data_IF_897705092756
#
_entry.id   IF_897705092756
#
_cell.length_a   1.000
_cell.length_b   1.000
_cell.length_c   1.000
_cell.angle_alpha   90.00
_cell.angle_beta   90.00
_cell.angle_gamma   90.00
#
_symmetry.space_group_name_H-M   'P 1'
#
loop_
_entity.id
_entity.type
_entity.pdbx_description
1 polymer ?
#
# COMPACT_ATOMS: atom_id res chain seq x y z
N UNK A 1 -4.68 -11.84 -34.04
CA UNK A 1 -4.93 -13.04 -33.45
C UNK A 1 -6.46 -11.65 -32.70
N UNK A 2 -7.21 -11.63 -33.56
CA UNK A 2 -8.26 -10.62 -32.80
C UNK A 2 -8.93 -11.26 -32.03
N UNK A 3 -9.39 -10.19 -30.33
CA UNK A 3 -10.19 -10.60 -29.74
C UNK A 3 -11.08 -10.17 -29.97
N UNK A 4 -12.53 -11.36 -30.00
CA UNK A 4 -14.18 -11.10 -29.51
C UNK A 4 -14.13 -10.05 -28.11
N UNK A 5 -15.51 -8.83 -28.28
CA UNK A 5 -15.98 -8.20 -28.00
C UNK A 5 -16.93 -8.64 -27.42
N UNK A 6 -17.81 -9.69 -27.53
CA UNK A 6 -19.33 -10.19 -27.10
C UNK A 6 -19.08 -10.44 -26.03
N UNK A 7 -19.18 -10.00 -24.90
CA UNK A 7 -19.81 -10.17 -23.34
C UNK A 7 -19.99 -8.52 -22.76
N UNK A 8 -20.76 -7.83 -22.91
CA UNK A 8 -20.45 -6.22 -22.38
C UNK A 8 -22.13 -5.95 -22.60
N UNK A 9 -23.47 -6.36 -22.54
CA UNK A 9 -24.89 -5.71 -22.75
C UNK A 9 -25.88 -6.09 -22.23
N UNK A 10 -25.48 -6.25 -21.40
CA UNK A 10 -26.36 -6.52 -19.85
C UNK A 10 -26.55 -5.64 -18.53
N UNK A 11 -25.87 -5.12 -18.74
CA UNK A 11 -25.68 -4.46 -17.32
C UNK A 11 -26.11 -2.52 -17.56
N UNK A 12 -26.89 -2.19 -18.88
CA UNK A 12 -27.17 -0.86 -18.50
C UNK A 12 -29.14 -0.83 -18.16
N UNK A 13 -29.68 -1.84 -17.77
CA UNK A 13 -30.94 -1.75 -17.80
C UNK A 13 -31.65 -1.17 -16.02
N UNK A 14 -30.42 -0.90 -15.21
CA UNK A 14 -30.68 -0.63 -13.93
C UNK A 14 -30.24 0.61 -13.06
N UNK A 15 -29.50 1.07 -13.77
CA UNK A 15 -29.02 2.93 -13.41
C UNK A 15 -30.01 3.78 -13.39
N UNK A 16 -31.07 3.83 -14.85
CA UNK A 16 -32.14 4.60 -14.80
C UNK A 16 -33.08 4.81 -13.85
N UNK A 17 -33.59 3.86 -12.52
CA UNK A 17 -34.54 3.88 -11.98
C UNK A 17 -34.04 4.39 -10.73
N UNK A 18 -33.10 4.84 -10.19
CA UNK A 18 -32.71 5.45 -8.85
C UNK A 18 -32.25 7.26 -9.01
N UNK A 19 -32.64 7.94 -10.31
CA UNK A 19 -32.59 8.93 -10.45
C UNK A 19 -33.72 9.95 -9.95
N UNK A 20 -34.87 9.44 -9.53
CA UNK A 20 -36.11 10.02 -9.40
C UNK A 20 -36.43 10.31 -7.75
N UNK A 21 -35.42 9.56 -7.26
CA UNK A 21 -35.67 9.81 -5.35
C UNK A 21 -35.05 10.50 -4.63
N UNK A 22 -34.16 11.32 -5.55
CA UNK A 22 -33.50 12.54 -5.08
C UNK A 22 -33.86 13.75 -4.75
N UNK A 23 -34.64 13.84 -5.66
CA UNK A 23 -35.53 15.46 -5.91
C UNK A 23 -36.65 16.34 -4.78
N UNK A 24 -36.50 15.27 -3.43
CA UNK A 24 -37.30 15.64 -2.45
C UNK A 24 -36.39 16.34 -1.21
N UNK A 25 -36.29 17.11 -0.89
CA UNK A 25 -36.68 18.46 0.11
C UNK A 25 -35.90 17.57 1.16
N UNK A 26 -34.76 18.00 2.28
CA UNK A 26 -35.16 19.26 3.82
C UNK A 26 -33.83 19.40 4.30
N UNK A 27 -33.57 21.03 4.08
CA UNK A 27 -32.16 21.17 4.42
C UNK A 27 -32.96 21.74 5.86
N UNK A 28 -32.07 21.23 7.02
CA UNK A 28 -32.42 22.56 8.19
C UNK A 28 -31.27 22.81 8.68
N UNK A 29 -31.04 24.00 8.86
CA UNK A 29 -30.21 25.07 9.19
C UNK A 29 -29.75 25.22 11.18
N UNK A 30 -28.08 24.98 10.94
CA UNK A 30 -27.62 24.75 12.20
C UNK A 30 -26.97 25.81 12.50
N UNK A 31 -27.44 26.85 13.20
CA UNK A 31 -26.99 28.18 13.38
C UNK A 31 -25.50 27.55 14.40
N UNK A 32 -24.58 29.19 14.04
CA UNK A 32 -23.49 28.95 14.57
C UNK A 32 -23.41 29.40 16.23
N UNK A 33 -22.60 28.90 16.64
CA UNK A 33 -22.09 29.16 18.25
C UNK A 33 -20.80 29.96 17.77
N UNK A 34 -20.42 30.88 18.95
CA UNK A 34 -19.83 31.70 19.13
C UNK A 34 -18.51 31.16 19.98
N UNK A 35 -17.21 31.34 19.69
CA UNK A 35 -16.33 31.68 19.97
C UNK A 35 -15.60 32.61 21.23
N UNK A 36 -15.46 32.30 22.43
CA UNK A 36 -15.29 32.90 23.41
C UNK A 36 -13.87 32.78 23.92
N UNK A 37 -13.08 33.81 23.80
CA UNK A 37 -11.54 33.48 23.75
C UNK A 37 -11.39 34.45 24.68
N UNK A 38 -10.31 33.23 25.77
CA UNK A 38 -9.86 33.87 27.15
C UNK A 38 -8.74 33.42 27.24
N UNK A 39 -7.76 34.03 27.23
CA UNK A 39 -6.76 33.91 27.78
C UNK A 39 -5.86 34.55 28.96
N UNK A 40 -5.44 33.48 29.90
CA UNK A 40 -5.23 33.96 31.37
C UNK A 40 -3.53 33.24 31.32
N UNK A 41 -2.52 33.69 31.26
CA UNK A 41 -1.33 33.67 31.77
C UNK A 41 -1.34 33.25 33.02
N UNK A 42 -0.76 31.82 33.52
CA UNK A 42 0.14 31.96 34.84
C UNK A 42 1.41 31.05 34.69
N UNK A 43 2.46 32.10 34.81
CA UNK A 43 3.86 31.05 35.18
C UNK A 43 3.60 30.74 36.73
N UNK A 44 3.98 29.36 36.89
CA UNK A 44 4.50 29.03 38.24
C UNK A 44 5.00 27.76 38.06
N UNK A 45 6.50 27.79 38.64
CA UNK A 45 7.19 26.95 38.29
C UNK A 45 7.06 25.88 38.98
N UNK A 46 6.82 24.23 38.91
CA UNK A 46 6.08 23.20 39.51
C UNK A 46 7.74 21.78 39.12
N UNK A 47 7.94 21.55 40.85
CA UNK A 47 9.21 20.59 40.34
C UNK A 47 8.50 19.25 39.22
N UNK A 48 8.53 18.97 38.43
CA UNK A 48 7.84 17.48 37.41
C UNK A 48 8.22 16.39 38.69
N UNK A 49 7.59 16.07 39.65
CA UNK A 49 7.33 15.23 39.85
C UNK A 49 6.75 14.17 38.98
N UNK A 50 7.63 13.12 38.30
CA UNK A 50 7.87 12.24 37.03
C UNK A 50 6.71 10.95 38.06
N UNK A 51 5.69 11.47 38.35
CA UNK A 51 4.59 10.16 38.84
C UNK A 51 4.46 9.42 37.33
N UNK A 52 4.74 8.12 37.80
CA UNK A 52 5.64 6.74 36.63
C UNK A 52 3.79 6.18 36.78
N UNK A 53 3.27 6.72 35.66
CA UNK A 53 1.74 5.83 35.90
C UNK A 53 2.05 4.53 35.79
N UNK A 54 1.17 3.75 37.06
CA UNK A 54 1.69 2.23 36.80
C UNK A 54 1.64 1.45 35.71
N UNK A 55 2.62 1.07 35.08
CA UNK A 55 2.35 -0.07 33.65
C UNK A 55 1.31 -1.10 34.24
N UNK A 56 0.18 -0.87 33.20
CA UNK A 56 -0.93 -2.24 33.44
C UNK A 56 0.05 -3.66 32.95
N UNK A 57 -0.03 -4.88 33.51
CA UNK A 57 0.50 -6.00 33.11
C UNK A 57 -0.24 -6.16 31.67
N UNK A 58 0.93 -6.45 30.72
CA UNK A 58 0.34 -6.59 29.81
C UNK A 58 -0.09 -8.42 29.54
N UNK A 59 -1.68 -8.62 29.19
CA UNK A 59 -1.40 -9.99 28.74
C UNK A 59 -1.02 -9.99 27.58
N UNK A 60 -0.33 -11.34 27.22
CA UNK A 60 0.12 -11.87 26.08
C UNK A 60 -0.63 -11.94 25.10
N UNK A 61 -1.52 -11.33 23.92
CA UNK A 61 -2.03 -11.67 23.30
C UNK A 61 -1.91 -12.50 21.97
N UNK A 62 -2.48 -13.53 22.09
CA UNK A 62 -2.34 -14.80 20.58
C UNK A 62 -2.26 -14.19 19.51
N UNK A 63 -1.19 -14.00 18.46
CA UNK A 63 -1.64 -13.99 17.09
C UNK A 63 -2.84 -14.61 16.25
N UNK A 64 -3.33 -12.96 15.66
CA UNK A 64 -4.47 -13.87 14.85
C UNK A 64 -4.26 -14.40 13.30
N UNK A 65 -3.06 -14.74 13.28
CA UNK A 65 -2.27 -15.49 11.85
C UNK A 65 -0.96 -16.37 12.25
N UNK A 66 -0.94 -17.14 11.64
CA UNK A 66 0.36 -18.52 11.31
C UNK A 66 1.76 -18.07 11.93
N UNK A 67 2.43 -16.60 10.99
CA UNK A 67 3.41 -16.76 10.83
C UNK A 67 3.52 -15.12 10.33
N UNK A 68 4.11 -14.15 10.82
CA UNK A 68 4.76 -13.11 9.99
C UNK A 68 5.71 -13.60 8.84
N UNK A 69 5.69 -12.45 8.20
CA UNK A 69 7.13 -12.39 7.27
C UNK A 69 7.38 -11.14 6.77
N UNK A 70 8.42 -11.11 6.44
CA UNK A 70 8.88 -9.30 6.46
C UNK A 70 10.17 -9.49 5.60
N UNK A 71 10.15 -9.11 4.12
CA UNK A 71 11.01 -8.97 3.37
C UNK A 71 11.73 -7.92 3.54
N UNK A 72 12.99 -8.23 3.21
CA UNK A 72 14.06 -7.28 3.52
C UNK A 72 15.64 -7.64 2.73
N UNK A 73 16.19 -6.53 2.17
CA UNK A 73 17.37 -6.56 1.82
C UNK A 73 18.33 -7.14 2.39
N UNK A 74 19.37 -7.95 2.14
CA UNK A 74 20.29 -8.81 2.42
C UNK A 74 21.51 -7.28 2.69
N UNK A 75 21.97 -6.85 2.42
CA UNK A 75 22.58 -5.67 2.91
C UNK A 75 22.29 -4.61 3.76
N UNK A 76 20.41 -4.59 3.85
CA UNK A 76 19.81 -3.53 4.83
C UNK A 76 19.85 -4.61 6.31
N UNK A 77 20.69 -4.63 6.88
CA UNK A 77 21.24 -4.83 8.32
C UNK A 77 20.77 -4.43 10.02
N UNK A 78 20.57 -3.00 8.99
CA UNK A 78 20.00 -2.06 10.48
C UNK A 78 18.15 -1.98 10.45
N UNK A 79 17.96 -2.24 8.89
CA UNK A 79 15.89 -2.06 8.78
C UNK A 79 15.94 -3.58 9.38
N UNK A 80 16.96 -4.66 8.77
CA UNK A 80 16.27 -6.25 9.76
C UNK A 80 16.17 -6.19 11.00
N UNK A 81 17.40 -5.28 11.60
CA UNK A 81 17.63 -5.50 12.98
C UNK A 81 16.12 -4.87 13.99
N UNK A 82 15.83 -3.51 12.99
CA UNK A 82 14.53 -3.16 13.48
C UNK A 82 13.37 -3.72 13.37
N UNK A 83 12.97 -4.46 12.61
CA UNK A 83 12.07 -5.38 12.34
C UNK A 83 12.09 -6.68 13.16
N UNK A 84 13.12 -7.00 13.26
CA UNK A 84 13.24 -8.16 14.44
C UNK A 84 12.86 -8.08 15.73
N UNK A 85 13.53 -6.31 16.50
CA UNK A 85 13.24 -6.70 17.54
C UNK A 85 11.89 -6.17 17.84
N UNK A 86 11.13 -5.21 16.85
CA UNK A 86 9.82 -4.64 17.01
C UNK A 86 8.90 -6.05 17.28
N UNK A 87 9.12 -7.09 16.14
CA UNK A 87 8.66 -8.39 16.36
C UNK A 87 8.92 -9.50 17.17
N UNK A 88 10.02 -9.86 17.85
CA UNK A 88 10.64 -10.43 19.14
C UNK A 88 9.76 -9.64 20.41
N UNK A 89 9.43 -8.33 20.39
CA UNK A 89 9.04 -7.56 21.57
C UNK A 89 7.50 -7.48 21.30
N UNK A 90 6.61 -7.91 20.10
CA UNK A 90 5.65 -8.44 20.40
C UNK A 90 5.51 -9.73 20.37
N UNK A 91 6.29 -10.72 20.54
CA UNK A 91 5.93 -12.11 20.80
C UNK A 91 5.64 -12.93 19.64
N UNK A 92 6.02 -12.61 18.55
CA UNK A 92 5.41 -12.34 16.99
C UNK A 92 6.54 -14.06 16.61
N UNK A 93 5.94 -15.04 16.12
CA UNK A 93 6.67 -15.58 15.45
C UNK A 93 6.85 -15.47 13.68
N UNK A 94 8.46 -15.07 13.64
CA UNK A 94 8.29 -14.42 11.93
C UNK A 94 9.48 -15.07 11.30
N UNK A 95 9.27 -14.45 9.96
CA UNK A 95 10.70 -15.32 9.10
C UNK A 95 11.06 -14.00 8.06
N UNK A 96 12.29 -14.23 7.88
CA UNK A 96 12.88 -12.65 6.83
C UNK A 96 12.69 -13.52 5.32
N UNK A 97 11.85 -13.04 4.54
CA UNK A 97 12.13 -13.30 3.18
C UNK A 97 13.12 -12.37 3.04
N UNK A 98 14.33 -12.89 2.08
CA UNK A 98 15.34 -12.25 0.77
C UNK A 98 14.33 -11.12 -0.16
N UNK A 99 14.62 -10.15 0.08
CA UNK A 99 14.49 -9.17 -0.70
C UNK A 99 15.15 -9.35 -2.16
N UNK A 100 14.78 -9.69 -3.27
CA UNK A 100 15.44 -9.79 -4.58
C UNK A 100 16.35 -8.53 -4.76
N UNK A 101 17.65 -8.61 -5.53
CA UNK A 101 17.83 -7.28 -5.79
C UNK A 101 17.67 -6.95 -6.97
N UNK A 102 17.17 -5.48 -7.41
CA UNK A 102 16.89 -5.15 -8.95
C UNK A 102 17.81 -4.92 -10.09
N UNK A 103 18.59 -5.94 -10.20
CA UNK A 103 19.81 -6.08 -10.86
C UNK A 103 19.02 -6.69 -12.59
N UNK A 104 20.57 -6.27 -13.38
CA UNK A 104 19.97 -7.20 -14.39
C UNK A 104 20.14 -8.24 -14.57
N UNK A 105 20.89 -9.24 -13.97
CA UNK A 105 20.57 -10.38 -13.45
C UNK A 105 19.43 -10.97 -12.73
N UNK A 106 18.39 -10.57 -12.39
CA UNK A 106 16.89 -11.01 -12.90
C UNK A 106 16.58 -11.32 -13.18
N UNK A 107 17.11 -10.99 -14.70
CA UNK A 107 16.18 -11.40 -16.31
C UNK A 107 16.76 -12.95 -15.88
N UNK A 108 18.12 -13.17 -15.92
CA UNK A 108 18.77 -15.31 -16.24
C UNK A 108 18.47 -15.47 -15.39
N UNK A 109 18.38 -15.28 -13.68
CA UNK A 109 18.19 -16.30 -12.68
C UNK A 109 16.32 -16.25 -12.62
N UNK A 110 15.77 -15.32 -12.63
CA UNK A 110 14.04 -15.35 -12.95
C UNK A 110 13.68 -15.70 -13.86
N UNK A 111 13.96 -16.08 -14.58
CA UNK A 111 13.28 -15.61 -16.55
C UNK A 111 12.08 -16.17 -16.47
N UNK A 112 11.72 -16.78 -15.75
CA UNK A 112 10.53 -17.88 -16.06
C UNK A 112 9.44 -16.55 -15.70
N UNK A 113 9.49 -15.56 -14.68
CA UNK A 113 8.83 -14.10 -14.43
C UNK A 113 8.69 -13.44 -15.54
N UNK A 114 9.73 -13.16 -16.21
CA UNK A 114 9.46 -11.84 -17.44
C UNK A 114 9.17 -12.42 -19.17
N UNK A 115 9.19 -14.32 -19.08
CA UNK A 115 8.02 -14.43 -20.23
C UNK A 115 7.31 -13.65 -20.42
N UNK A 116 6.27 -13.30 -19.41
CA UNK A 116 5.13 -12.48 -19.92
C UNK A 116 4.97 -11.11 -19.83
N UNK A 117 6.39 -10.95 -20.04
CA UNK A 117 6.94 -9.17 -20.64
C UNK A 117 6.75 -8.52 -18.71
N UNK A 118 7.35 -7.11 -19.20
CA UNK A 118 7.59 -6.07 -18.17
C UNK A 118 6.57 -4.75 -18.68
N UNK A 119 5.77 -4.24 -18.18
CA UNK A 119 5.39 -3.19 -18.55
C UNK A 119 6.55 -1.78 -19.02
N UNK A 120 6.02 -1.34 -19.95
CA UNK A 120 6.70 -0.21 -20.91
C UNK A 120 7.44 0.84 -19.56
N UNK A 121 6.33 0.95 -18.77
CA UNK A 121 6.63 2.22 -17.96
C UNK A 121 7.93 2.04 -16.99
N UNK A 122 7.80 0.87 -16.80
CA UNK A 122 8.60 0.03 -16.03
C UNK A 122 10.31 -0.08 -16.18
N UNK A 123 10.39 0.34 -17.60
CA UNK A 123 11.78 0.48 -18.24
C UNK A 123 12.38 1.53 -18.43
N UNK A 124 11.49 2.73 -18.74
CA UNK A 124 11.42 4.43 -18.21
C UNK A 124 11.95 4.91 -17.07
N UNK A 125 11.54 4.03 -16.22
CA UNK A 125 12.13 4.44 -14.99
C UNK A 125 13.50 4.80 -14.76
N UNK A 126 14.41 4.50 -14.71
CA UNK A 126 15.62 4.29 -14.71
C UNK A 126 16.42 4.61 -16.05
N UNK A 127 17.49 5.45 -16.28
CA UNK A 127 18.00 6.05 -17.21
C UNK A 127 17.82 6.82 -18.54
N UNK A 128 17.91 7.98 -18.35
CA UNK A 128 18.22 9.50 -19.25
C UNK A 128 19.31 9.44 -19.48
N UNK A 129 20.23 9.13 -18.77
CA UNK A 129 21.50 9.14 -19.54
C UNK A 129 22.40 8.58 -19.69
N UNK A 130 22.33 6.90 -19.75
CA UNK A 130 23.33 6.09 -19.76
C UNK A 130 22.85 4.94 -20.50
N UNK A 131 21.41 4.79 -20.98
CA UNK A 131 20.72 3.60 -21.32
C UNK A 131 20.79 2.30 -20.53
N UNK A 132 21.76 2.19 -19.52
CA UNK A 132 21.68 0.91 -18.48
C UNK A 132 21.00 1.18 -17.46
N UNK A 133 20.43 0.33 -16.82
CA UNK A 133 19.44 0.56 -15.81
C UNK A 133 20.28 -0.65 -14.41
N UNK A 134 20.59 0.44 -13.62
CA UNK A 134 21.51 -0.31 -12.64
C UNK A 134 20.64 -0.69 -11.54
N UNK A 135 19.18 -0.37 -11.42
CA UNK A 135 17.96 -0.58 -10.14
C UNK A 135 16.91 -0.81 -11.24
N UNK A 136 16.44 -2.26 -10.52
CA UNK A 136 14.54 -1.84 -10.60
C UNK A 136 13.93 -2.31 -9.35
N UNK A 137 14.00 -0.86 -8.05
CA UNK A 137 12.77 -1.55 -7.50
C UNK A 137 11.85 -1.93 -7.33
N UNK A 138 11.22 -1.52 -8.54
CA UNK A 138 9.65 -1.67 -8.63
C UNK A 138 9.84 -3.29 -8.98
N UNK A 139 10.31 -4.07 -10.05
CA UNK A 139 10.68 -5.10 -10.58
C UNK A 139 10.99 -6.20 -9.20
N UNK A 140 12.27 -5.67 -8.46
CA UNK A 140 12.70 -6.23 -7.22
C UNK A 140 11.79 -6.13 -6.13
N UNK A 141 10.55 -5.41 -5.81
CA UNK A 141 9.67 -5.00 -4.89
C UNK A 141 8.59 -6.13 -5.36
N UNK A 142 8.42 -6.22 -6.19
CA UNK A 142 7.05 -7.06 -7.44
C UNK A 142 7.88 -8.68 -7.31
N UNK A 143 8.89 -8.78 -7.78
CA UNK A 143 9.71 -10.60 -7.56
C UNK A 143 9.57 -10.67 -6.32
N UNK A 144 9.95 -9.98 -5.23
CA UNK A 144 10.09 -10.74 -3.92
C UNK A 144 9.07 -11.09 -3.28
N UNK A 145 7.57 -10.00 -3.40
CA UNK A 145 6.39 -10.56 -3.39
C UNK A 145 6.12 -11.65 -3.54
N UNK A 146 6.40 -11.71 -5.14
CA UNK A 146 5.45 -13.06 -5.64
C UNK A 146 6.26 -14.07 -5.45
N UNK A 147 7.70 -14.39 -4.99
CA UNK A 147 8.06 -15.36 -4.64
C UNK A 147 7.79 -15.93 -3.68
N UNK A 148 7.73 -15.11 -2.50
CA UNK A 148 7.48 -15.14 -1.01
C UNK A 148 5.95 -15.61 -1.17
N UNK A 149 5.04 -15.12 -1.99
CA UNK A 149 3.53 -15.85 -2.16
C UNK A 149 3.84 -17.45 -2.75
N UNK A 150 4.23 -17.62 -3.54
CA UNK A 150 5.03 -19.12 -4.25
C UNK A 150 5.30 -19.99 -2.73
N UNK A 151 6.06 -19.16 -2.19
CA UNK A 151 6.74 -20.18 -1.08
C UNK A 151 5.48 -20.40 -0.36
N UNK A 152 4.76 -19.12 0.52
CA UNK A 152 3.79 -19.41 1.21
C UNK A 152 2.82 -20.58 0.85
N UNK A 153 2.65 -20.83 -0.45
CA UNK A 153 1.66 -21.69 -1.14
C UNK A 153 1.50 -22.85 -1.29
N UNK A 154 3.30 -23.31 -1.16
CA UNK A 154 3.98 -24.44 -1.53
C UNK A 154 3.67 -25.08 0.41
N UNK A 155 4.02 -24.06 0.71
CA UNK A 155 3.96 -24.89 2.52
C UNK A 155 3.20 -25.23 2.94
N UNK A 156 2.48 -23.86 3.28
CA UNK A 156 0.57 -23.89 3.83
C UNK A 156 -0.74 -24.31 3.01
N UNK A 157 -0.25 -24.34 2.14
CA UNK A 157 -1.22 -24.66 0.60
C UNK A 157 -2.48 -25.28 1.33
N UNK A 158 -2.22 -26.65 1.89
CA UNK A 158 -3.50 -27.37 2.30
C UNK A 158 -4.13 -26.70 3.55
N UNK A 159 -3.98 -25.71 3.83
CA UNK A 159 -4.60 -25.33 5.55
C UNK A 159 -5.10 -23.83 4.95
N UNK A 160 -6.20 -24.23 4.54
CA UNK A 160 -7.48 -23.08 3.73
C UNK A 160 -8.05 -21.70 4.55
N UNK A 161 -7.67 -22.43 6.01
CA UNK A 161 -8.06 -21.20 6.98
C UNK A 161 -7.00 -20.30 7.51
N UNK A 162 -5.19 -20.48 6.80
CA UNK A 162 -4.39 -20.20 7.50
C UNK A 162 -3.76 -18.41 6.97
N UNK A 163 -3.55 -17.48 7.58
CA UNK A 163 -3.37 -16.24 7.55
C UNK A 163 -1.72 -16.38 7.47
N UNK A 164 -1.50 -14.78 7.13
CA UNK A 164 0.03 -14.63 7.49
C UNK A 164 -0.20 -13.22 7.15
N UNK A 165 1.00 -12.41 8.48
CA UNK A 165 1.32 -11.14 8.44
C UNK A 165 2.30 -11.01 7.14
N UNK A 166 2.35 -10.16 6.40
CA UNK A 166 3.88 -9.59 5.54
C UNK A 166 3.36 -8.33 5.65
N UNK A 167 5.25 -7.71 5.89
CA UNK A 167 5.79 -6.68 5.92
C UNK A 167 7.01 -6.53 4.83
N UNK A 168 7.12 -4.80 5.09
CA UNK A 168 8.19 -4.35 4.33
C UNK A 168 8.94 -3.82 5.31
N UNK A 169 10.17 -3.79 5.10
CA UNK A 169 11.25 -3.59 6.31
C UNK A 169 11.52 -2.15 6.39
N UNK A 170 10.06 -1.27 6.04
CA UNK A 170 10.10 0.38 6.28
C UNK A 170 9.18 0.57 7.16
N UNK A 171 8.62 -0.84 7.29
CA UNK A 171 7.34 -0.81 8.19
C UNK A 171 7.61 -0.18 9.83
N UNK A 172 7.31 0.75 10.11
CA UNK A 172 7.76 1.25 11.14
C UNK A 172 5.48 0.12 12.72
N UNK A 173 6.12 -0.27 13.33
CA UNK A 173 4.45 -0.88 14.04
C UNK A 173 4.61 -0.12 15.45
N UNK A 174 3.38 0.30 15.81
CA UNK A 174 2.48 0.72 16.55
C UNK A 174 3.24 0.34 18.06
N UNK A 175 3.24 0.99 19.12
CA UNK A 175 3.19 0.45 20.26
C UNK A 175 1.39 -0.91 20.72
N UNK A 176 2.02 -1.42 21.21
CA UNK A 176 0.62 -2.77 21.06
C UNK A 176 -0.15 -3.17 20.15
N UNK A 177 0.46 -2.60 18.93
CA UNK A 177 0.11 -3.26 17.42
C UNK A 177 -0.70 -4.04 17.13
N UNK A 178 -0.09 -5.60 18.24
CA UNK A 178 -1.05 -6.85 17.84
C UNK A 178 -2.43 -6.78 18.57
N UNK A 179 -2.12 -6.11 19.60
CA UNK A 179 -3.60 -6.34 20.77
C UNK A 179 -4.51 -5.25 19.53
N UNK A 180 -4.06 -4.20 19.22
CA UNK A 180 -4.87 -3.10 17.91
C UNK A 180 -5.32 -4.05 16.60
N UNK A 181 -4.90 -4.98 16.47
CA UNK A 181 -4.81 -5.86 15.61
C UNK A 181 -5.66 -6.60 15.24
N UNK A 182 -5.49 -7.49 17.23
CA UNK A 182 -6.54 -8.34 17.17
C UNK A 182 -8.41 -7.62 17.45
N UNK A 183 -8.10 -6.53 17.69
CA UNK A 183 -9.12 -5.63 18.00
C UNK A 183 -10.06 -5.40 17.19
N UNK A 184 -9.25 -4.82 15.91
CA UNK A 184 -9.95 -4.24 14.44
C UNK A 184 -10.09 -5.73 13.90
N UNK A 185 -9.76 -6.91 13.87
CA UNK A 185 -9.98 -7.43 13.31
C UNK A 185 -11.31 -8.38 13.35
N UNK A 186 -12.00 -8.39 15.26
CA UNK A 186 -13.41 -8.69 15.08
C UNK A 186 -14.26 -7.22 14.79
N UNK A 187 -14.44 -7.14 13.87
CA UNK A 187 -14.80 -5.66 13.11
C UNK A 187 -14.54 -5.88 12.02
N UNK A 188 -14.25 -6.47 11.32
CA UNK A 188 -13.70 -6.33 9.68
C UNK A 188 -14.81 -7.99 9.27
N UNK A 189 -15.30 -7.85 8.23
CA UNK A 189 -16.59 -9.25 7.67
C UNK A 189 -15.59 -10.33 7.82
N UNK A 190 -16.39 -11.48 8.91
CA UNK A 190 -15.36 -12.87 8.64
C UNK A 190 -14.52 -13.49 7.54
N UNK A 191 -15.07 -12.47 6.37
CA UNK A 191 -15.05 -13.50 5.53
C UNK A 191 -14.16 -12.84 4.42
N UNK A 192 -12.97 -11.69 5.05
CA UNK A 192 -12.04 -11.07 4.49
C UNK A 192 -10.89 -12.03 3.34
N UNK A 193 -10.60 -11.54 2.96
CA UNK A 193 -9.48 -12.12 1.82
C UNK A 193 -8.13 -11.71 2.06
N UNK A 194 -8.30 -9.91 2.23
CA UNK A 194 -7.24 -9.61 2.30
C UNK A 194 -7.26 -8.17 3.23
N UNK A 195 -6.28 -8.13 3.86
CA UNK A 195 -6.42 -6.44 5.20
C UNK A 195 -5.07 -5.36 4.52
N UNK A 196 -5.59 -4.50 3.79
CA UNK A 196 -4.04 -3.60 4.44
C UNK A 196 -4.28 -2.58 5.68
N UNK A 197 -3.00 -3.20 6.22
CA UNK A 197 -2.54 -2.73 7.61
C UNK A 197 -1.96 -1.21 7.48
N UNK A 198 -0.96 -1.41 7.04
CA UNK A 198 -0.16 -0.06 6.32
C UNK A 198 0.10 0.29 5.20
N UNK A 199 -0.84 1.24 3.98
CA UNK A 199 -0.61 1.99 3.09
C UNK A 199 -0.85 3.32 2.85
N UNK A 200 -0.36 3.30 1.71
CA UNK A 200 -0.38 5.26 1.25
C UNK A 200 -1.06 5.47 0.30
N UNK A 201 -1.59 6.51 -0.13
CA UNK A 201 -2.19 7.45 -0.80
C UNK A 201 -3.97 7.90 -1.02
N UNK A 202 -5.04 7.52 -1.43
CA UNK A 202 -6.27 8.11 -1.07
C UNK A 202 -7.29 6.79 -0.60
N UNK A 203 -8.02 7.27 0.47
CA UNK A 203 -9.22 6.61 0.50
C UNK A 203 -10.39 7.10 -0.15
N UNK A 204 -11.47 5.92 -0.64
CA UNK A 204 -12.51 6.49 -1.29
C UNK A 204 -13.55 6.62 -0.49
N UNK A 205 -13.54 8.19 0.21
CA UNK A 205 -14.64 8.27 1.25
C UNK A 205 -15.58 7.23 1.86
N UNK A 206 -16.66 7.33 0.49
CA UNK A 206 -17.82 6.64 0.29
C UNK A 206 -17.99 4.61 0.25
N UNK A 207 -16.76 4.62 0.52
CA UNK A 207 -16.40 2.70 0.64
C UNK A 207 -15.58 2.53 2.35
N UNK A 208 -15.76 3.78 3.26
CA UNK A 208 -15.06 3.30 4.65
C UNK A 208 -16.31 3.79 5.88
N UNK A 209 -16.16 3.00 6.68
CA UNK A 209 -16.85 2.62 7.86
C UNK A 209 -16.81 3.12 8.91
N UNK A 210 -15.57 3.80 9.43
CA UNK A 210 -14.93 4.26 10.80
C UNK A 210 -14.19 3.51 11.00
N UNK A 211 -13.76 2.45 10.16
CA UNK A 211 -12.63 1.36 10.87
C UNK A 211 -12.20 1.34 9.72
N UNK A 212 -12.55 0.61 8.51
CA UNK A 212 -12.36 -0.11 7.46
C UNK A 212 -12.66 0.46 6.08
N UNK A 213 -12.32 0.58 5.02
CA UNK A 213 -12.37 0.84 3.47
C UNK A 213 -12.73 -0.17 3.24
N UNK A 214 -13.56 -0.98 1.98
CA UNK A 214 -13.41 -1.71 0.77
C UNK A 214 -12.88 -1.30 -0.31
N UNK A 215 -11.58 -2.00 -0.52
CA UNK A 215 -10.63 -1.57 -1.40
C UNK A 215 -11.27 -2.29 -3.05
N UNK A 216 -11.36 -1.54 -4.17
CA UNK A 216 -11.69 -1.53 -5.06
C UNK A 216 -11.10 -0.85 -6.59
N UNK A 217 -11.24 -1.70 -7.25
CA UNK A 217 -10.42 -1.12 -8.67
C UNK A 217 -11.06 -0.06 -8.99
N UNK A 218 -10.61 0.92 -9.26
CA UNK A 218 -9.02 0.86 -10.42
C UNK A 218 -7.88 1.60 -8.99
N UNK A 219 -6.65 1.19 -9.10
CA UNK A 219 -5.34 1.11 -7.88
C UNK A 219 -5.21 2.69 -8.42
N UNK A 220 -5.56 3.48 -9.75
CA UNK A 220 -4.87 4.67 -9.86
C UNK A 220 -5.46 4.79 -11.22
N UNK A 221 -4.90 5.77 -12.02
CA UNK A 221 -5.17 5.66 -12.94
C UNK A 221 -5.28 4.80 -14.33
N UNK A 222 -6.22 4.75 -15.03
CA UNK A 222 -6.45 3.46 -15.65
C UNK A 222 -5.37 3.99 -17.18
N UNK A 223 -5.49 3.18 -18.02
CA UNK A 223 -4.72 3.25 -19.23
C UNK A 223 -4.76 4.71 -20.39
N UNK A 224 -5.59 5.87 -19.86
CA UNK A 224 -5.84 6.88 -19.99
C UNK A 224 -5.15 7.93 -19.70
N UNK A 225 -4.25 7.57 -18.29
CA UNK A 225 -3.41 9.10 -17.72
C UNK A 225 -1.93 8.62 -16.65
N UNK A 226 -1.44 9.23 -16.84
CA UNK A 226 0.09 8.83 -16.41
C UNK A 226 0.02 8.67 -14.79
N UNK A 227 0.74 7.25 -14.89
CA UNK A 227 0.45 6.54 -13.27
C UNK A 227 1.48 7.56 -12.64
N UNK A 228 1.96 8.57 -12.89
CA UNK A 228 3.06 9.66 -12.48
C UNK A 228 1.98 10.62 -11.31
N UNK A 229 1.09 10.88 -12.07
CA UNK A 229 0.20 12.20 -11.65
C UNK A 229 -1.66 11.45 -11.84
N UNK A 230 -2.14 10.60 -11.12
CA UNK A 230 -3.13 10.41 -10.90
C UNK A 230 -3.21 9.87 -9.12
N UNK A 231 -4.83 9.94 -8.77
CA UNK A 231 -4.95 9.40 -7.42
C UNK A 231 -4.47 8.06 -7.15
N UNK A 232 -3.92 7.77 -6.75
CA UNK A 232 -3.63 6.44 -6.03
C UNK A 232 -4.01 6.18 -4.80
N UNK A 233 -5.32 4.89 -5.01
CA UNK A 233 -6.04 4.78 -4.27
C UNK A 233 -5.67 3.22 -3.35
N UNK A 234 -5.62 3.37 -1.85
CA UNK A 234 -5.14 1.96 -1.14
C UNK A 234 -3.56 1.52 -1.75
N UNK A 235 -2.62 2.20 -2.24
CA UNK A 235 -1.25 1.91 -2.33
C UNK A 235 -0.52 1.51 -1.54
N UNK A 236 0.63 0.47 -1.61
CA UNK A 236 1.29 0.12 -0.25
C UNK A 236 1.08 -1.12 0.01
N UNK A 237 2.37 -2.13 0.24
CA UNK A 237 1.92 -3.16 1.11
C UNK A 237 2.82 -3.62 2.27
N UNK A 238 3.36 -2.09 2.54
CA UNK A 238 4.40 -2.25 3.55
C UNK A 238 3.52 -2.96 5.24
N UNK A 239 2.32 -3.07 5.13
CA UNK A 239 1.62 -4.17 6.13
C UNK A 239 0.34 -4.95 5.53
N UNK A 240 0.31 -5.40 5.69
CA UNK A 240 -0.89 -6.43 5.42
C UNK A 240 -0.88 -7.85 5.64
N UNK A 241 -2.09 -8.30 6.12
CA UNK A 241 -2.72 -9.56 6.02
C UNK A 241 -3.33 -10.44 4.99
N UNK A 242 -3.30 -11.56 4.99
CA UNK A 242 -3.94 -12.49 3.94
C UNK A 242 -4.08 -13.89 3.90
N UNK A 243 -5.39 -14.62 3.70
CA UNK A 243 -5.36 -15.88 3.55
C UNK A 243 -4.74 -16.86 2.83
N UNK A 244 -4.41 -17.58 3.06
CA UNK A 244 -3.74 -18.72 1.61
C UNK A 244 -4.78 -18.90 0.58
N UNK A 245 -6.19 -18.67 0.76
CA UNK A 245 -6.78 -18.76 -0.45
C UNK A 245 -7.16 -17.34 -1.19
N UNK A 246 -6.65 -16.25 -0.73
CA UNK A 246 -6.07 -15.48 -1.97
C UNK A 246 -4.88 -15.37 -2.23
N UNK A 247 -3.58 -15.72 -1.43
CA UNK A 247 -3.11 -16.07 -2.19
C UNK A 247 -2.82 -16.66 -3.37
N UNK A 248 -3.47 -17.91 -3.62
CA UNK A 248 -3.48 -18.89 -4.58
C UNK A 248 -4.68 -18.24 -5.89
N UNK A 249 -5.39 -17.40 -5.52
CA UNK A 249 -6.74 -15.95 -6.45
C UNK A 249 -5.17 -15.46 -7.24
N UNK A 250 -4.27 -14.40 -6.27
CA UNK A 250 -3.29 -13.76 -6.65
C UNK A 250 -2.32 -14.40 -7.54
N UNK A 251 -1.61 -15.36 -6.93
CA UNK A 251 -0.46 -16.25 -7.90
C UNK A 251 -1.03 -16.88 -9.26
N UNK A 252 -1.94 -16.91 -9.37
CA UNK A 252 -2.95 -17.47 -10.52
C UNK A 252 -2.78 -16.34 -11.59
N UNK A 253 -3.56 -14.89 -10.90
CA UNK A 253 -3.32 -13.70 -11.99
C UNK A 253 -1.88 -13.22 -12.40
N UNK A 254 -1.26 -12.64 -11.21
CA UNK A 254 0.30 -12.78 -11.35
C UNK A 254 0.97 -13.52 -12.22
N UNK A 255 0.72 -14.64 -12.90
CA UNK A 255 1.43 -15.51 -13.70
C UNK A 255 0.91 -15.05 -14.74
N UNK A 256 -0.08 -14.80 -15.49
CA UNK A 256 -0.46 -14.34 -16.32
C UNK A 256 -0.50 -12.87 -16.70
N UNK A 257 -0.11 -11.92 -16.32
CA UNK A 257 0.26 -10.27 -16.44
C UNK A 257 1.62 -10.26 -16.24
N UNK A 258 1.71 -9.11 -16.89
CA UNK A 258 2.90 -8.50 -17.44
C UNK A 258 3.53 -7.95 -16.04
N UNK A 259 5.05 -7.89 -15.73
CA UNK A 259 5.27 -7.38 -14.41
C UNK A 259 5.09 -5.53 -14.52
N UNK A 260 4.60 -5.57 -13.13
CA UNK A 260 3.90 -4.13 -12.72
C UNK A 260 4.20 -3.68 -11.44
N UNK A 261 3.98 -2.63 -10.89
CA UNK A 261 4.12 -1.96 -9.74
C UNK A 261 2.98 -2.97 -8.95
N UNK A 262 3.40 -3.60 -7.60
CA UNK A 262 2.79 -5.15 -7.04
C UNK A 262 1.86 -4.41 -6.48
N UNK A 263 1.68 -3.34 -5.58
CA UNK A 263 0.57 -2.51 -4.76
C UNK A 263 -0.61 -2.32 -5.87
N UNK A 264 -0.55 -1.86 -6.81
CA UNK A 264 -1.53 -1.40 -8.41
C UNK A 264 -2.61 -3.22 -8.33
N UNK A 265 -0.93 -4.06 -8.78
CA UNK A 265 -1.90 -5.42 -9.04
C UNK A 265 -2.37 -6.23 -8.07
N UNK A 266 -2.41 -5.88 -6.51
CA UNK A 266 -2.74 -6.24 -5.48
C UNK A 266 -4.29 -5.49 -5.53
N UNK A 267 -4.27 -4.11 -5.37
CA UNK A 267 -5.64 -3.34 -5.62
C UNK A 267 -6.34 -3.60 -7.20
N UNK A 268 -6.03 -3.93 -8.17
CA UNK A 268 -6.51 -3.84 -9.14
C UNK A 268 -7.34 -5.30 -9.51
N UNK A 269 -6.36 -6.47 -9.12
CA UNK A 269 -6.98 -7.81 -8.62
C UNK A 269 -8.46 -7.92 -8.21
N UNK A 270 -9.87 -7.98 -8.44
CA UNK A 270 -10.90 -8.20 -8.11
C UNK A 270 -10.91 -9.81 -7.21
N UNK A 271 -9.83 -10.65 -6.97
CA UNK A 271 -9.91 -11.29 -5.93
C UNK A 271 -11.06 -10.91 -4.81
N UNK A 272 -12.14 -11.08 -4.15
CA UNK A 272 -12.99 -10.52 -3.24
C UNK A 272 -12.47 -10.05 -1.93
N UNK A 273 -13.07 -8.64 -1.42
CA UNK A 273 -12.91 -8.88 -0.20
C UNK A 273 -11.60 -8.34 0.38
N UNK A 274 -11.56 -7.54 -0.18
CA UNK A 274 -10.40 -6.33 0.39
C UNK A 274 -10.91 -5.54 1.18
N UNK A 275 -9.94 -4.88 2.31
CA UNK A 275 -10.25 -4.19 2.77
C UNK A 275 -8.96 -3.25 3.50
N UNK A 276 -8.99 -2.01 3.76
CA UNK A 276 -8.19 -1.52 4.34
C UNK A 276 -8.38 -0.78 5.55
N UNK A 277 -7.19 -0.59 6.27
CA UNK A 277 -8.02 -0.13 7.63
C UNK A 277 -8.07 1.64 7.15
N UNK A 278 -8.57 2.00 8.13
CA UNK A 278 -8.52 4.01 8.14
C UNK A 278 -7.55 4.01 8.11
N UNK A 279 -6.51 5.32 7.64
CA UNK A 279 -5.25 5.72 8.38
C UNK A 279 -5.57 6.63 8.88
N UNK A 280 -6.03 6.68 10.27
CA UNK A 280 -6.33 6.57 11.44
C UNK A 280 -5.93 5.59 12.49
N UNK A 281 -6.14 4.36 12.22
CA UNK A 281 -6.70 2.98 12.79
C UNK A 281 -5.72 2.43 12.26
N UNK A 282 -4.61 2.61 11.42
CA UNK A 282 -3.50 2.04 10.67
C UNK A 282 -2.34 1.36 11.63
N UNK A 283 -2.22 0.31 12.14
CA UNK A 283 -1.42 -0.31 13.22
C UNK A 283 0.53 0.38 13.03
N UNK A 284 0.59 1.11 12.10
CA UNK A 284 1.34 1.24 12.19
C UNK A 284 2.28 2.41 11.08
N UNK A 285 3.01 3.13 10.47
CA UNK A 285 3.48 3.98 9.81
C UNK A 285 4.79 3.25 8.61
N UNK A 286 4.74 4.05 7.25
CA UNK A 286 5.60 3.94 6.47
C UNK A 286 6.95 4.88 6.87
N UNK A 287 8.38 3.99 7.12
CA UNK A 287 9.30 5.15 7.11
C UNK A 287 10.39 5.51 6.26
N UNK A 288 9.46 5.55 4.40
CA UNK A 288 10.19 5.87 3.18
C UNK A 288 11.42 7.24 3.55
N UNK A 289 10.91 8.04 4.26
CA UNK A 289 11.79 9.36 4.10
C UNK A 289 12.78 9.20 5.05
N UNK A 290 12.57 8.53 6.33
CA UNK A 290 13.66 8.53 7.55
C UNK A 290 14.45 8.03 7.36
N UNK A 291 14.00 6.36 6.05
CA UNK A 291 15.26 5.37 6.11
C UNK A 291 15.98 5.65 5.37
N UNK A 292 15.77 6.28 4.30
CA UNK A 292 16.59 6.80 3.25
C UNK A 292 16.18 6.06 2.16
N UNK A 293 14.49 5.70 1.84
CA UNK A 293 14.32 5.09 0.42
C UNK A 293 14.83 5.64 -0.99
N UNK A 294 14.98 4.55 -1.98
CA UNK A 294 15.09 4.84 -3.19
C UNK A 294 14.47 5.78 -3.89
N UNK A 295 12.38 5.63 -3.06
CA UNK A 295 11.51 6.18 -3.86
C UNK A 295 11.42 7.72 -3.50
N UNK A 296 12.20 7.95 -2.08
CA UNK A 296 12.68 9.74 -1.82
C UNK A 296 13.75 10.51 -2.89
N UNK A 297 14.67 9.61 -3.18
CA UNK A 297 15.25 9.83 -4.05
C UNK A 297 14.92 9.68 -5.61
N UNK A 298 14.14 9.30 -6.00
CA UNK A 298 13.37 9.06 -7.22
C UNK A 298 12.59 9.81 -7.52
N UNK A 299 11.91 10.59 -6.51
CA UNK A 299 10.79 11.41 -6.23
C UNK A 299 11.60 13.19 -6.49
N UNK A 300 12.60 13.28 -6.03
CA UNK A 300 13.47 14.39 -6.13
C UNK A 300 14.08 14.40 -7.57
N UNK A 301 14.47 13.10 -8.32
CA UNK A 301 14.68 13.47 -9.47
C UNK A 301 13.48 13.87 -10.35
N UNK A 302 12.24 13.14 -10.35
CA UNK A 302 11.05 13.48 -11.09
C UNK A 302 10.78 14.97 -10.92
N UNK A 303 10.83 15.06 -9.70
CA UNK A 303 10.66 16.32 -9.43
C UNK A 303 11.71 17.90 -9.98
N UNK A 304 12.50 17.52 -10.27
CA UNK A 304 13.30 18.11 -11.04
C UNK A 304 12.80 18.28 -12.52
N UNK A 305 13.02 16.79 -13.20
CA UNK A 305 12.48 16.56 -14.49
C UNK A 305 11.01 17.74 -14.98
N UNK A 306 10.16 17.50 -13.52
CA UNK A 306 8.44 18.26 -14.15
C UNK A 306 9.39 19.93 -14.08
N UNK A 307 10.00 20.57 -12.99
CA UNK A 307 10.31 21.66 -13.16
C UNK A 307 11.15 22.04 -14.77
N UNK A 308 12.10 21.09 -15.03
CA UNK A 308 12.78 21.57 -16.79
C UNK A 308 11.98 21.78 -17.72
N UNK A 309 10.97 20.47 -17.94
CA UNK A 309 9.86 20.63 -18.44
C UNK A 309 8.95 21.83 -18.21
N UNK A 310 8.43 22.58 -17.44
CA UNK A 310 7.91 23.58 -17.28
C UNK A 310 8.76 25.17 -17.16
N UNK A 311 10.29 24.78 -17.20
CA UNK A 311 10.68 26.18 -17.43
C UNK A 311 10.76 25.93 -19.44
N UNK A 312 11.14 24.50 -19.83
CA UNK A 312 10.70 24.92 -21.05
C UNK A 312 9.95 25.34 -22.03
N UNK A 313 8.80 24.86 -21.40
CA UNK A 313 7.65 25.69 -22.04
C UNK A 313 7.47 26.80 -21.68
N UNK A 314 7.71 27.63 -20.71
CA UNK A 314 7.81 28.90 -20.40
C UNK A 314 9.16 29.73 -21.86
N UNK A 315 10.09 29.17 -21.78
CA UNK A 315 11.14 29.96 -22.42
C UNK A 315 10.41 29.72 -24.33
N UNK A 316 10.10 28.57 -24.44
CA UNK A 316 9.02 28.96 -26.14
C UNK A 316 8.03 29.73 -26.10
N UNK A 317 7.26 29.78 -25.19
CA UNK A 317 6.10 30.96 -25.42
C UNK A 317 6.35 32.48 -25.38
N UNK A 318 8.32 32.41 -24.95
CA UNK A 318 8.80 34.07 -24.91
C UNK A 318 9.44 34.21 -26.40
N UNK A 319 9.60 33.15 -27.18
CA UNK A 319 9.98 32.96 -28.28
C UNK A 319 9.72 32.82 -29.50
N UNK A 320 7.71 33.52 -29.23
CA UNK A 320 6.80 33.35 -30.71
C UNK A 320 7.10 35.13 -30.83
N UNK A 321 7.83 35.37 -32.17
CA UNK A 321 7.45 36.66 -32.66
C UNK A 321 6.07 37.12 -32.88
N UNK A 322 5.82 38.38 -32.39
CA UNK A 322 4.54 39.19 -32.80
C UNK A 322 4.31 39.06 -33.98
N UNK A 323 3.34 38.23 -34.74
CA UNK A 323 2.31 38.67 -36.02
C UNK A 323 2.15 39.57 -36.03
#
# INVERSE_FOLDING_TARGET
MDYDSRTCSTVRAVVALSLVLALLGVHRLIPRRAVVSTSAATAGGAASSSSRLPTLPITPVSPPFVRAFYINADGSSRRRDFMETQLRQAGVRFERWRALPGTPALLQTHRAYFDRGVEAHLFVNHSVASGVIEKWGTVSTYLSHHTLFEHIVRVWGANSSSSFLILQDDTQLKRNWLQMLSQELRLVNPDWARLLLVWWGLARKQACNGHFCVVKPPAGPTEKGPECCGKRFYHGLQAWLVRIRSLRCLLRRLKRRHIKNIDAQMVQCNCPRTYALEKNRMIGRHLDKELGSERASANKVWKQQLLNKRAHVRTRNYTRPAR
#
